data_IF_387536103128
#
_entry.id   IF_387536103128
#
_cell.length_a   1.000
_cell.length_b   1.000
_cell.length_c   1.000
_cell.angle_alpha   90.00
_cell.angle_beta   90.00
_cell.angle_gamma   90.00
#
_symmetry.space_group_name_H-M   'P 1'
#
loop_
_entity.id
_entity.type
_entity.pdbx_description
1 polymer ?
#
# COMPACT_ATOMS: atom_id res chain seq x y z
N UNK A 1 -9.41 26.05 -12.31
CA UNK A 1 -9.64 25.13 -11.07
C UNK A 1 -8.83 23.46 -11.12
N UNK A 2 -7.50 24.21 -10.32
CA UNK A 2 -6.33 23.38 -10.15
C UNK A 2 -6.66 22.25 -9.41
N UNK A 3 -6.98 21.01 -10.11
CA UNK A 3 -6.81 19.84 -9.50
C UNK A 3 -5.90 19.64 -8.40
N UNK A 4 -5.62 19.64 -6.98
CA UNK A 4 -4.78 18.91 -6.40
C UNK A 4 -4.57 17.88 -6.61
N UNK A 5 -3.01 17.63 -6.66
CA UNK A 5 -2.95 16.08 -6.61
C UNK A 5 -3.15 16.05 -5.03
N UNK A 6 -3.99 15.14 -4.55
CA UNK A 6 -3.81 14.11 -3.10
C UNK A 6 -3.20 12.90 -3.72
N UNK A 7 -2.06 13.22 -3.31
CA UNK A 7 -1.52 12.01 -3.30
C UNK A 7 -1.32 11.28 -1.87
N UNK A 8 -2.58 10.77 -1.92
CA UNK A 8 -3.05 9.81 -0.57
C UNK A 8 -2.06 9.07 0.00
N UNK A 9 -1.21 9.51 0.98
CA UNK A 9 0.40 8.71 1.60
C UNK A 9 -0.37 7.73 2.10
N UNK A 10 -0.27 6.60 2.73
CA UNK A 10 -0.03 5.28 3.42
C UNK A 10 0.75 5.79 4.68
N UNK A 11 0.87 5.94 5.98
CA UNK A 11 1.59 6.13 6.81
C UNK A 11 0.97 5.76 8.03
N UNK A 12 2.15 5.25 8.98
CA UNK A 12 2.24 4.55 10.33
C UNK A 12 1.90 5.69 11.35
N UNK A 13 0.89 5.59 12.18
CA UNK A 13 0.45 6.06 13.29
C UNK A 13 -0.27 5.02 14.27
N UNK A 14 -0.30 6.08 15.57
CA UNK A 14 -0.49 5.39 16.73
C UNK A 14 -2.40 4.49 16.82
N UNK A 15 -1.98 3.06 16.97
CA UNK A 15 -3.47 2.45 16.82
C UNK A 15 -4.65 3.06 17.42
N UNK A 16 -5.81 3.22 16.65
CA UNK A 16 -7.09 3.13 17.39
C UNK A 16 -7.97 2.06 16.97
N UNK A 17 -8.04 1.37 18.22
CA UNK A 17 -9.51 0.22 17.64
C UNK A 17 -10.45 0.85 17.57
N UNK A 18 -11.17 0.43 16.37
CA UNK A 18 -12.39 0.47 15.56
C UNK A 18 -12.34 2.19 14.47
N UNK A 19 -11.46 2.30 14.23
CA UNK A 19 -10.81 3.67 13.75
C UNK A 19 -11.06 3.13 11.99
N UNK A 20 -12.13 3.55 11.92
CA UNK A 20 -12.52 3.31 9.91
C UNK A 20 -10.61 3.60 9.26
N UNK A 21 -10.61 4.78 9.36
CA UNK A 21 -8.84 5.48 8.64
C UNK A 21 -8.17 4.26 9.05
N UNK A 22 -7.88 3.32 10.22
CA UNK A 22 -6.73 2.76 10.62
C UNK A 22 -7.22 0.91 9.67
N UNK A 23 -8.97 1.05 9.73
CA UNK A 23 -9.07 -0.32 9.08
C UNK A 23 -9.25 -0.24 7.28
N UNK A 24 -8.69 -1.69 7.10
CA UNK A 24 -8.42 -2.11 5.89
C UNK A 24 -9.13 -3.63 5.46
N UNK A 25 -9.68 -3.42 4.28
CA UNK A 25 -9.92 -5.19 3.26
C UNK A 25 -9.70 -5.68 2.41
N UNK A 26 -9.43 -6.75 2.00
CA UNK A 26 -8.88 -7.02 1.18
C UNK A 26 -10.07 -7.57 0.48
N UNK A 27 -10.58 -7.33 -0.96
CA UNK A 27 -11.80 -7.24 -1.75
C UNK A 27 -11.25 -8.99 -2.48
N UNK A 28 -12.49 -9.35 -3.03
CA UNK A 28 -12.50 -10.68 -3.88
C UNK A 28 -11.43 -10.25 -4.92
N UNK A 29 -11.11 -9.33 -5.57
CA UNK A 29 -10.15 -9.18 -6.79
C UNK A 29 -8.87 -9.12 -6.10
N UNK A 30 -8.44 -9.06 -4.64
CA UNK A 30 -7.12 -8.94 -4.20
C UNK A 30 -6.69 -7.83 -3.71
N UNK A 31 -7.28 -6.37 -4.15
CA UNK A 31 -7.02 -4.92 -3.88
C UNK A 31 -7.30 -5.10 -2.45
N UNK A 32 -6.28 -4.29 -1.41
CA UNK A 32 -6.33 -3.80 -0.11
C UNK A 32 -7.17 -2.62 -0.04
N UNK A 33 -8.25 -2.39 0.57
CA UNK A 33 -8.51 -1.51 0.80
C UNK A 33 -9.10 -0.45 2.19
N UNK A 34 -9.05 0.74 1.97
CA UNK A 34 -9.42 1.32 3.16
C UNK A 34 -10.83 1.26 3.45
N UNK A 35 -11.45 0.90 4.60
CA UNK A 35 -12.45 1.29 4.98
C UNK A 35 -13.40 2.47 4.80
N UNK A 36 -12.12 3.15 4.60
CA UNK A 36 -13.00 4.93 5.23
C UNK A 36 -13.02 5.27 3.68
N UNK A 37 -12.24 4.86 2.88
CA UNK A 37 -12.60 5.64 1.53
C UNK A 37 -12.09 4.15 0.79
N UNK A 38 -13.92 3.53 0.00
CA UNK A 38 -14.05 2.26 -0.66
C UNK A 38 -13.80 2.40 -2.33
N UNK A 39 -13.87 4.09 -2.86
CA UNK A 39 -13.28 4.24 -3.93
C UNK A 39 -11.83 4.01 -3.95
N UNK A 40 -10.86 3.91 -2.97
CA UNK A 40 -9.76 3.74 -3.39
C UNK A 40 -8.84 2.30 -2.92
N UNK A 41 -7.71 1.88 -3.34
CA UNK A 41 -6.87 0.92 -2.90
C UNK A 41 -5.48 1.33 -2.81
N UNK A 42 -4.83 0.22 -2.16
CA UNK A 42 -3.47 0.13 -2.06
C UNK A 42 -2.72 -0.02 -3.32
N UNK A 43 -1.92 1.02 -3.93
CA UNK A 43 -1.02 0.64 -4.68
C UNK A 43 0.55 0.86 -4.93
N UNK A 44 1.17 0.55 -4.88
CA UNK A 44 2.84 0.73 -5.47
C UNK A 44 2.94 1.80 -6.87
N UNK A 45 3.78 2.55 -6.38
CA UNK A 45 4.41 3.17 -8.21
C UNK A 45 6.04 2.95 -7.94
N UNK A 46 6.54 2.33 -9.19
CA UNK A 46 7.67 2.29 -9.29
C UNK A 46 8.36 3.81 -9.20
N UNK A 47 9.47 4.40 -8.35
CA UNK A 47 9.60 5.91 -8.66
C UNK A 47 11.36 5.88 -8.88
N UNK A 48 11.77 4.78 -9.59
CA UNK A 48 13.00 4.79 -10.48
C UNK A 48 12.82 3.07 -11.48
N UNK A 49 13.49 2.55 -12.38
CA UNK A 49 13.47 1.28 -12.80
C UNK A 49 14.86 0.61 -12.38
N UNK A 50 15.78 1.50 -11.59
CA UNK A 50 17.30 1.33 -11.16
C UNK A 50 17.05 0.88 -9.89
N UNK A 51 16.27 1.30 -8.89
CA UNK A 51 16.44 0.99 -7.51
C UNK A 51 14.43 0.73 -7.47
N UNK A 52 14.41 -0.37 -6.36
CA UNK A 52 12.86 -0.76 -6.40
C UNK A 52 12.49 -0.16 -4.98
N UNK A 53 12.94 1.46 -5.14
CA UNK A 53 11.98 2.33 -4.03
C UNK A 53 10.40 2.43 -4.78
N UNK A 54 9.40 1.94 -3.74
CA UNK A 54 8.62 1.64 -4.19
C UNK A 54 7.66 2.55 -3.07
N UNK A 55 6.56 3.90 -3.79
CA UNK A 55 6.31 4.66 -2.82
C UNK A 55 5.34 3.92 -3.05
N UNK A 56 3.90 3.74 -1.60
CA UNK A 56 3.04 3.11 -1.70
C UNK A 56 1.74 4.06 -1.04
N UNK A 57 0.98 4.27 -2.15
CA UNK A 57 -0.22 5.27 -1.88
C UNK A 57 -1.69 4.59 -2.33
N UNK A 58 -2.56 5.54 -2.12
CA UNK A 58 -3.81 5.07 -2.35
C UNK A 58 -4.34 5.83 -3.94
N UNK A 59 -4.73 4.66 -4.82
CA UNK A 59 -5.22 5.25 -5.84
C UNK A 59 -6.90 5.04 -6.23
N UNK A 60 -7.41 5.53 -7.35
CA UNK A 60 -8.58 5.83 -7.72
C UNK A 60 -8.96 4.76 -8.73
N UNK A 61 -7.99 4.35 -9.12
CA UNK A 61 -7.65 2.80 -10.15
C UNK A 61 -6.81 1.73 -9.48
N UNK A 62 -8.30 0.70 -9.19
CA UNK A 62 -8.15 -0.66 -8.45
C UNK A 62 -7.84 -1.71 -9.52
N UNK A 63 -8.03 -1.41 -10.94
CA UNK A 63 -8.05 -2.32 -11.86
C UNK A 63 -6.53 -2.93 -12.27
N UNK A 64 -5.50 -1.78 -11.99
CA UNK A 64 -3.86 -1.97 -12.00
C UNK A 64 -3.31 -3.44 -11.55
N UNK A 65 -2.36 -3.41 -12.04
CA UNK A 65 -1.87 -4.94 -11.33
C UNK A 65 -0.96 -4.84 -10.43
N UNK A 66 -0.96 -3.02 -10.29
CA UNK A 66 0.04 -2.57 -9.19
C UNK A 66 -0.73 -2.53 -7.61
N UNK A 67 -2.08 -2.35 -7.92
CA UNK A 67 -2.90 -2.78 -6.93
C UNK A 67 -3.18 -4.06 -6.08
N UNK A 68 -2.74 -4.87 -6.85
CA UNK A 68 -3.13 -6.22 -6.51
C UNK A 68 -1.94 -7.06 -5.41
N UNK A 69 -2.63 -7.60 -4.41
CA UNK A 69 -1.89 -7.90 -2.81
C UNK A 69 -2.27 -9.51 -2.76
N UNK A 70 -1.41 -9.87 -2.05
CA UNK A 70 -1.76 -11.24 -1.56
C UNK A 70 -0.89 -11.37 0.08
N UNK A 71 -1.85 -11.71 1.14
CA UNK A 71 -1.56 -11.71 2.58
C UNK A 71 -0.85 -13.36 2.46
N UNK A 72 0.23 -13.50 2.75
CA UNK A 72 0.97 -14.95 2.56
C UNK A 72 0.99 -15.84 4.04
N UNK A 73 0.97 -16.99 3.88
CA UNK A 73 1.11 -18.04 5.48
C UNK A 73 1.84 -17.03 6.40
N UNK A 74 3.00 -16.62 6.17
CA UNK A 74 4.11 -16.04 6.92
C UNK A 74 3.85 -14.70 7.31
N UNK A 75 2.75 -14.13 6.70
CA UNK A 75 2.61 -12.79 7.25
C UNK A 75 3.05 -11.82 6.70
N UNK A 76 3.44 -11.90 5.31
CA UNK A 76 4.14 -11.40 4.23
C UNK A 76 2.67 -10.61 3.71
N UNK A 77 2.79 -9.45 3.17
CA UNK A 77 1.95 -8.49 1.91
C UNK A 77 2.72 -8.81 1.29
N UNK A 78 2.26 -9.22 0.07
CA UNK A 78 3.17 -9.39 -1.03
C UNK A 78 2.22 -8.90 -2.48
N UNK A 79 2.97 -8.21 -3.53
CA UNK A 79 2.40 -7.61 -5.03
C UNK A 79 2.19 -8.98 -5.43
N UNK A 80 0.87 -8.99 -6.28
CA UNK A 80 0.85 -10.19 -7.14
C UNK A 80 1.08 -9.31 -8.82
N UNK A 81 2.46 -9.35 -9.35
CA UNK A 81 2.75 -8.77 -10.56
C UNK A 81 2.83 -9.69 -11.63
N UNK A 82 2.06 -9.68 -13.05
CA UNK A 82 0.97 -10.72 -13.30
C UNK A 82 2.02 -11.20 -14.22
N UNK A 83 3.66 -10.52 -14.51
CA UNK A 83 4.15 -11.09 -15.63
C UNK A 83 5.58 -11.10 -15.07
N UNK A 84 6.09 -11.20 -13.61
CA UNK A 84 7.48 -12.10 -13.22
C UNK A 84 7.43 -13.42 -12.88
N UNK A 85 8.50 -13.83 -13.51
CA UNK A 85 8.42 -15.54 -12.76
C UNK A 85 8.18 -15.75 -11.78
N UNK A 86 7.86 -17.04 -11.10
CA UNK A 86 6.65 -17.05 -9.96
C UNK A 86 7.45 -17.06 -8.78
N UNK A 87 8.94 -16.73 -8.76
CA UNK A 87 9.41 -16.33 -7.58
C UNK A 87 9.76 -14.52 -7.17
N UNK A 88 9.56 -13.70 -7.55
CA UNK A 88 9.50 -12.56 -6.75
C UNK A 88 8.57 -11.03 -7.00
N UNK A 89 7.15 -11.53 -6.20
CA UNK A 89 6.23 -10.50 -5.93
C UNK A 89 7.02 -9.67 -4.87
N UNK A 90 6.75 -8.21 -4.83
CA UNK A 90 7.68 -7.57 -3.86
C UNK A 90 6.78 -7.65 -2.47
N UNK A 91 7.52 -7.85 -1.51
CA UNK A 91 6.59 -7.34 -0.48
C UNK A 91 7.09 -5.95 0.56
N UNK A 92 5.82 -5.56 0.82
CA UNK A 92 5.60 -4.23 1.53
C UNK A 92 6.13 -4.62 3.11
N UNK A 93 7.07 -3.61 2.94
CA UNK A 93 8.12 -3.03 4.14
C UNK A 93 8.35 -2.11 4.39
N UNK A 94 7.86 -1.86 5.62
CA UNK A 94 7.94 -0.45 6.28
C UNK A 94 9.99 -0.05 6.51
N UNK A 95 10.32 1.04 6.08
CA UNK A 95 11.94 1.47 6.15
C UNK A 95 12.32 2.59 7.00
N UNK A 96 12.40 2.20 8.44
CA UNK A 96 12.67 3.33 9.25
C UNK A 96 14.14 4.06 8.93
N UNK A 97 13.92 5.26 8.16
CA UNK A 97 14.46 6.36 8.24
C UNK A 97 15.23 6.46 9.47
N UNK A 98 15.86 6.73 9.86
CA UNK A 98 16.12 6.78 11.83
C UNK A 98 16.29 7.93 11.79
N UNK A 99 14.83 8.78 12.21
CA UNK A 99 15.22 9.46 13.48
C UNK A 99 13.77 9.43 14.82
N UNK A 100 13.66 8.83 15.33
CA UNK A 100 12.68 9.07 16.46
C UNK A 100 13.31 9.88 17.52
N UNK A 101 12.01 11.29 17.43
CA UNK A 101 11.66 12.02 17.98
C UNK A 101 10.50 11.45 19.26
N UNK A 102 10.94 10.49 20.55
CA UNK A 102 9.91 10.56 21.09
C UNK A 102 9.54 11.70 22.13
N UNK A 103 8.73 12.44 21.93
CA UNK A 103 8.53 13.00 23.30
C UNK A 103 7.46 12.54 24.08
N UNK A 104 8.01 12.15 25.38
CA UNK A 104 7.50 11.58 26.74
C UNK A 104 6.63 12.60 27.26
#
# INVERSE_FOLDING_TARGET
LTHGNETDFVVLRECKKGSAQQSWQQNEVGNMVPSAKKDRCLHFQATNSTELRMTVSLSRDCTAASSKWEMLENGLLQSQIPDQTPQQGLCLAARSEGRYNYHI
#
